data_IF_285433417705
#
_entry.id   IF_285433417705
#
_cell.length_a   1.000
_cell.length_b   1.000
_cell.length_c   1.000
_cell.angle_alpha   90.00
_cell.angle_beta   90.00
_cell.angle_gamma   90.00
#
_symmetry.space_group_name_H-M   'P 1'
#
loop_
_entity.id
_entity.type
_entity.pdbx_description
1 polymer ?
#
# COMPACT_ATOMS: atom_id res chain seq x y z
N UNK A 1 -13.11 -7.09 14.71
CA UNK A 1 -14.29 -6.00 13.89
C UNK A 1 -14.88 -6.68 12.63
N UNK A 2 -15.79 -6.41 12.26
CA UNK A 2 -17.00 -6.22 11.25
C UNK A 2 -16.27 -5.48 10.20
N UNK A 3 -15.48 -6.05 8.98
CA UNK A 3 -15.28 -4.95 8.24
C UNK A 3 -16.47 -4.66 7.11
N UNK A 4 -17.35 -3.54 7.71
CA UNK A 4 -18.53 -3.40 6.54
C UNK A 4 -17.53 -2.74 5.56
N UNK A 5 -17.55 -2.85 4.26
CA UNK A 5 -17.08 -2.34 2.82
C UNK A 5 -17.80 -0.68 2.83
N UNK A 6 -16.48 0.10 3.17
CA UNK A 6 -16.92 1.44 3.03
C UNK A 6 -17.94 1.56 1.86
N UNK A 7 -18.99 2.83 2.21
CA UNK A 7 -20.05 3.55 0.99
C UNK A 7 -19.08 4.24 -0.30
N UNK A 8 -19.50 3.69 -1.21
CA UNK A 8 -18.92 4.90 -2.16
C UNK A 8 -19.10 6.29 -1.81
N UNK A 9 -20.20 6.77 -1.32
CA UNK A 9 -19.94 8.38 -0.84
C UNK A 9 -19.03 8.56 0.26
N UNK A 10 -18.49 7.41 1.07
CA UNK A 10 -17.41 8.00 1.77
C UNK A 10 -16.40 8.15 0.83
N UNK A 11 -15.73 7.02 0.14
CA UNK A 11 -14.85 6.76 -0.70
C UNK A 11 -14.58 8.39 -1.50
N UNK A 12 -15.85 8.89 -2.17
CA UNK A 12 -15.86 10.10 -2.64
C UNK A 12 -15.42 11.57 -2.31
N UNK A 13 -16.16 10.94 -0.95
CA UNK A 13 -16.15 12.40 -0.31
C UNK A 13 -14.90 12.48 0.78
N UNK A 14 -14.35 11.48 1.20
CA UNK A 14 -13.26 11.39 2.10
C UNK A 14 -11.83 11.22 1.43
N UNK A 15 -11.99 9.90 0.71
CA UNK A 15 -10.77 10.26 -0.46
C UNK A 15 -10.30 10.96 -1.52
N UNK A 16 -11.93 10.65 -2.19
CA UNK A 16 -11.63 11.99 -3.28
C UNK A 16 -11.80 13.41 -3.42
N UNK A 17 -12.12 13.90 -2.05
CA UNK A 17 -12.90 15.04 -1.77
C UNK A 17 -13.93 15.59 -2.54
N UNK A 18 -14.50 14.67 -3.24
CA UNK A 18 -15.16 14.73 -3.96
C UNK A 18 -15.29 15.25 -5.53
N UNK A 19 -14.35 15.09 -5.85
CA UNK A 19 -13.60 14.98 -7.07
C UNK A 19 -13.52 13.73 -7.91
N UNK A 20 -15.10 14.14 -8.35
CA UNK A 20 -15.72 12.81 -9.00
C UNK A 20 -15.15 12.27 -10.74
N UNK A 21 -14.12 13.21 -11.33
CA UNK A 21 -13.57 13.46 -12.62
C UNK A 21 -12.34 12.04 -12.73
N UNK A 22 -12.11 11.86 -11.04
CA UNK A 22 -10.95 10.72 -10.98
C UNK A 22 -11.61 9.67 -10.71
N UNK A 23 -13.13 9.17 -11.29
CA UNK A 23 -13.18 7.79 -11.50
C UNK A 23 -13.37 7.46 -12.60
N UNK A 24 -12.82 8.21 -13.87
CA UNK A 24 -12.28 8.24 -15.11
C UNK A 24 -10.99 8.65 -15.58
N UNK A 25 -10.74 9.31 -15.28
CA UNK A 25 -9.42 10.14 -15.49
C UNK A 25 -7.89 9.67 -14.07
N UNK A 26 -8.55 9.15 -12.74
CA UNK A 26 -7.60 9.05 -12.20
C UNK A 26 -6.15 8.07 -12.87
N UNK A 27 -4.74 8.76 -13.01
CA UNK A 27 -3.68 8.17 -13.11
C UNK A 27 -2.48 7.94 -12.48
N UNK A 28 -1.98 6.59 -12.01
CA UNK A 28 -1.02 6.75 -11.09
C UNK A 28 0.48 7.26 -11.58
N UNK A 29 0.52 8.24 -10.51
CA UNK A 29 2.19 9.38 -10.51
C UNK A 29 3.59 8.58 -10.20
N UNK A 30 4.24 7.96 -10.81
CA UNK A 30 5.34 6.81 -10.20
C UNK A 30 6.46 7.26 -10.58
N UNK A 31 7.39 7.85 -10.10
CA UNK A 31 8.95 8.15 -10.31
C UNK A 31 9.47 6.86 -10.27
N UNK A 32 10.28 5.88 -11.37
CA UNK A 32 11.35 5.21 -11.16
C UNK A 32 13.00 5.68 -11.06
N UNK A 33 13.61 5.59 -10.27
CA UNK A 33 14.65 6.23 -10.54
C UNK A 33 16.35 4.97 -10.03
N UNK A 34 17.02 4.76 -10.74
CA UNK A 34 18.17 3.74 -10.56
C UNK A 34 19.45 4.89 -9.98
N UNK A 35 19.76 4.07 -8.64
CA UNK A 35 21.24 4.30 -7.82
C UNK A 35 21.94 2.92 -7.60
N UNK A 36 22.76 3.11 -8.67
CA UNK A 36 23.83 2.26 -8.15
C UNK A 36 22.87 0.89 -8.82
N UNK A 37 22.68 -0.18 -8.20
CA UNK A 37 22.57 -1.53 -8.39
C UNK A 37 20.58 -1.45 -7.63
N UNK A 38 20.29 -0.57 -6.87
CA UNK A 38 18.97 -0.35 -6.53
C UNK A 38 18.60 0.39 -7.07
N UNK A 39 17.14 -0.27 -7.34
CA UNK A 39 15.83 0.83 -7.78
C UNK A 39 14.92 1.18 -7.34
N UNK A 40 14.53 2.36 -7.50
CA UNK A 40 13.54 3.55 -6.03
C UNK A 40 12.27 3.95 -6.85
N UNK A 41 11.30 3.60 -5.98
CA UNK A 41 9.99 4.45 -6.54
C UNK A 41 9.63 5.15 -5.87
N UNK A 42 9.04 6.63 -6.59
CA UNK A 42 8.36 7.61 -5.41
C UNK A 42 7.45 8.25 -6.33
N UNK A 43 6.04 8.22 -5.09
CA UNK A 43 5.19 9.12 -5.84
C UNK A 43 5.39 10.42 -5.61
N UNK A 44 5.15 11.13 -7.20
CA UNK A 44 4.99 12.68 -7.10
C UNK A 44 4.52 13.30 -5.84
N UNK A 45 5.42 14.25 -5.50
CA UNK A 45 5.01 14.44 -4.22
C UNK A 45 3.70 15.80 -4.24
N UNK A 46 3.14 16.06 -5.08
CA UNK A 46 1.97 17.24 -5.35
C UNK A 46 0.84 16.94 -6.16
N UNK A 47 1.10 15.34 -6.91
CA UNK A 47 -0.05 14.49 -7.47
C UNK A 47 -1.43 13.97 -6.78
N UNK A 48 -2.24 13.84 -7.35
CA UNK A 48 -3.49 13.38 -6.78
C UNK A 48 -2.73 11.63 -6.45
N UNK A 49 -2.24 10.99 -7.34
CA UNK A 49 -2.14 9.96 -6.67
C UNK A 49 -1.61 9.92 -5.07
N UNK A 50 -0.63 10.68 -4.90
CA UNK A 50 -0.29 11.25 -3.14
C UNK A 50 -1.40 11.56 -2.03
N UNK A 51 -2.25 12.42 -3.03
CA UNK A 51 -3.23 12.64 -1.92
C UNK A 51 -3.92 11.50 -1.76
N UNK A 52 -4.83 10.79 -2.69
CA UNK A 52 -5.69 9.53 -2.74
C UNK A 52 -4.68 8.35 -1.91
N UNK A 53 -3.24 8.43 -1.92
CA UNK A 53 -2.52 7.33 -0.99
C UNK A 53 -2.60 7.69 0.50
N UNK A 54 -2.22 8.78 0.60
CA UNK A 54 -2.34 9.60 2.05
C UNK A 54 -3.86 9.09 3.06
N UNK A 55 -5.01 9.63 2.10
CA UNK A 55 -5.86 9.54 2.45
C UNK A 55 -6.25 8.21 2.62
N UNK A 56 -6.35 6.82 1.78
CA UNK A 56 -6.16 5.69 1.86
C UNK A 56 -5.51 5.12 3.52
N UNK A 57 -4.59 5.65 3.27
CA UNK A 57 -3.65 5.27 4.46
C UNK A 57 -3.95 5.79 6.11
N UNK A 58 -4.65 7.13 5.91
CA UNK A 58 -4.85 7.90 7.16
C UNK A 58 -6.11 7.33 7.41
N UNK A 59 -7.21 6.98 6.90
CA UNK A 59 -8.86 6.66 6.96
C UNK A 59 -8.83 5.08 6.68
N UNK A 60 -8.47 4.39 6.25
CA UNK A 60 -8.30 3.06 6.10
C UNK A 60 -7.71 2.17 6.78
N UNK A 61 -6.23 2.15 6.67
CA UNK A 61 -4.82 0.91 6.61
C UNK A 61 -4.34 1.57 7.80
N UNK A 62 -4.28 2.56 8.57
CA UNK A 62 -4.37 3.33 9.67
C UNK A 62 -5.17 2.68 11.14
N UNK A 63 -6.04 1.83 10.66
CA UNK A 63 -7.33 0.95 11.34
C UNK A 63 -6.56 -0.43 11.96
N UNK A 64 -5.86 -0.79 10.67
CA UNK A 64 -5.38 -2.25 10.92
C UNK A 64 -4.11 -2.34 12.17
N UNK A 65 -4.51 -3.08 13.03
CA UNK A 65 -3.35 -3.46 14.31
C UNK A 65 -2.33 -3.80 13.31
N UNK A 66 -0.95 -2.53 13.76
CA UNK A 66 -0.10 -3.41 13.00
C UNK A 66 0.69 -4.58 14.08
N UNK A 67 1.25 -5.09 13.10
CA UNK A 67 1.93 -6.41 13.23
C UNK A 67 3.13 -6.59 14.26
N UNK A 68 2.94 -6.91 15.27
CA UNK A 68 4.20 -7.08 16.22
C UNK A 68 5.56 -6.93 15.56
N UNK A 69 5.94 -8.22 14.74
CA UNK A 69 7.38 -7.53 13.75
C UNK A 69 7.37 -6.64 13.69
N UNK A 70 6.70 -5.55 13.35
CA UNK A 70 6.69 -4.34 12.55
C UNK A 70 7.11 -2.90 13.29
N UNK A 71 7.43 -3.69 14.63
CA UNK A 71 7.80 -2.46 15.84
C UNK A 71 8.85 -1.52 15.84
N UNK A 72 9.57 -2.40 14.52
CA UNK A 72 10.70 -0.51 14.03
C UNK A 72 10.08 0.07 13.62
N UNK A 73 8.59 0.17 12.76
CA UNK A 73 8.11 1.52 12.54
C UNK A 73 7.10 1.91 13.28
N UNK A 74 6.82 1.64 14.51
CA UNK A 74 6.37 2.24 15.52
C UNK A 74 7.18 3.46 16.32
N UNK A 75 6.49 4.70 16.06
CA UNK A 75 6.63 5.88 16.82
C UNK A 75 6.61 5.63 18.39
N UNK A 76 7.92 5.99 18.90
CA UNK A 76 8.54 5.79 20.13
C UNK A 76 8.82 4.12 20.50
N UNK A 77 8.96 3.46 19.50
CA UNK A 77 9.37 2.59 19.64
C UNK A 77 11.23 2.01 19.15
N UNK A 78 11.65 1.18 19.36
CA UNK A 78 12.60 0.96 18.95
C UNK A 78 12.84 -0.55 18.85
N UNK A 79 14.77 -0.53 18.30
CA UNK A 79 15.40 -2.16 18.21
C UNK A 79 15.14 -2.80 19.26
N UNK A 80 15.26 -2.14 20.53
CA UNK A 80 15.12 -2.46 22.44
C UNK A 80 13.75 -3.16 22.80
N UNK A 81 12.89 -2.15 22.29
CA UNK A 81 11.67 -2.57 22.51
C UNK A 81 11.10 -4.42 21.36
N UNK A 82 11.37 -4.17 20.88
CA UNK A 82 11.65 -4.75 19.94
C UNK A 82 12.08 -6.79 20.29
N UNK A 83 13.65 -6.24 20.87
CA UNK A 83 14.38 -7.42 20.91
C UNK A 83 14.28 -7.78 22.50
N UNK A 84 13.38 -6.56 23.49
CA UNK A 84 13.70 -7.84 25.09
C UNK A 84 12.64 -8.53 25.41
N UNK A 85 11.40 -8.95 24.60
CA UNK A 85 10.74 -9.66 24.66
C UNK A 85 11.54 -11.39 24.22
N UNK A 86 12.52 -11.18 23.27
CA UNK A 86 12.86 -12.31 22.75
C UNK A 86 14.76 -12.39 23.54
N UNK A 87 14.83 -11.90 24.36
CA UNK A 87 16.06 -12.29 25.53
C UNK A 87 16.40 -13.03 26.23
N UNK A 88 14.77 -13.61 26.34
CA UNK A 88 15.09 -15.07 27.23
C UNK A 88 14.57 -15.86 26.96
N UNK A 89 14.55 -16.40 25.68
CA UNK A 89 14.67 -16.97 24.56
C UNK A 89 16.06 -18.22 24.05
N UNK A 90 16.29 -19.52 24.22
CA UNK A 90 17.69 -19.91 24.19
C UNK A 90 18.26 -20.56 22.60
N UNK A 91 16.92 -19.89 21.71
CA UNK A 91 16.99 -20.05 20.44
C UNK A 91 16.57 -19.13 19.47
N UNK A 92 17.22 -18.48 18.72
CA UNK A 92 16.52 -17.38 18.08
C UNK A 92 16.68 -17.48 16.10
N UNK A 93 16.11 -17.49 15.57
CA UNK A 93 15.75 -17.05 13.77
C UNK A 93 15.39 -15.60 13.67
N UNK A 94 16.67 -15.49 12.56
CA UNK A 94 16.52 -14.42 12.01
C UNK A 94 16.83 -14.58 10.32
N UNK A 95 15.48 -14.16 9.87
CA UNK A 95 15.46 -14.23 8.46
C UNK A 95 15.61 -12.85 7.72
N UNK A 96 16.12 -12.83 6.94
CA UNK A 96 16.14 -11.99 5.90
C UNK A 96 15.52 -12.29 4.69
N UNK A 97 14.54 -11.46 4.31
CA UNK A 97 13.20 -11.62 2.82
C UNK A 97 14.38 -10.58 1.53
N UNK A 98 14.67 -11.33 0.96
CA UNK A 98 15.36 -10.86 -0.50
C UNK A 98 13.87 -10.22 -1.16
N UNK A 99 14.00 -8.84 -1.43
CA UNK A 99 13.17 -8.22 -2.40
C UNK A 99 11.77 -8.29 -1.56
N UNK A 100 11.87 -7.97 -0.41
CA UNK A 100 10.32 -8.07 0.23
C UNK A 100 9.20 -7.01 -0.08
N UNK A 101 9.26 -5.97 -0.91
CA UNK A 101 7.94 -5.42 -1.46
C UNK A 101 7.51 -6.47 -2.75
N UNK A 102 8.30 -6.64 -3.67
CA UNK A 102 8.37 -7.46 -5.23
C UNK A 102 8.10 -8.95 -4.76
N UNK A 103 8.03 -9.68 -3.35
CA UNK A 103 7.88 -10.91 -3.10
C UNK A 103 6.69 -11.08 -3.02
N UNK A 104 5.44 -9.83 -2.13
CA UNK A 104 4.24 -9.50 -2.32
C UNK A 104 2.88 -10.04 -3.62
N UNK A 105 2.32 -10.59 -3.63
CA UNK A 105 1.85 -11.02 -4.72
C UNK A 105 0.81 -9.68 -4.72
N UNK A 106 0.54 -9.31 -5.81
CA UNK A 106 -0.71 -8.55 -5.85
C UNK A 106 -2.31 -8.85 -5.70
N UNK A 107 -2.59 -10.15 -6.02
CA UNK A 107 -3.47 -10.98 -5.77
C UNK A 107 -3.52 -10.73 -3.93
N UNK A 108 -2.79 -10.63 -3.68
CA UNK A 108 -2.68 -10.68 -1.68
C UNK A 108 -3.13 -9.10 -1.34
N UNK A 109 -3.07 -8.21 -2.12
CA UNK A 109 -3.22 -6.57 -1.33
C UNK A 109 -4.57 -6.67 -2.50
N UNK A 110 -4.53 -7.09 -3.90
CA UNK A 110 -6.38 -6.96 -3.84
C UNK A 110 -7.14 -7.80 -3.38
N UNK A 111 -6.62 -8.89 -2.57
CA UNK A 111 -7.85 -9.02 -1.51
C UNK A 111 -7.82 -8.72 -0.19
N UNK A 112 -7.06 -8.30 0.21
CA UNK A 112 -7.00 -7.33 1.54
C UNK A 112 -7.80 -6.24 0.83
N UNK A 113 -8.19 -5.20 -0.52
CA UNK A 113 -8.70 -4.59 -0.56
C UNK A 113 -10.10 -4.64 -1.31
N UNK A 114 -10.36 -5.15 -1.32
CA UNK A 114 -11.84 -6.10 -1.76
C UNK A 114 -12.50 -6.09 -0.32
N UNK A 115 -11.72 -6.29 0.95
CA UNK A 115 -12.61 -5.79 2.09
C UNK A 115 -13.45 -4.78 2.57
N UNK A 116 -12.70 -3.92 1.43
CA UNK A 116 -13.05 -2.17 1.98
C UNK A 116 -13.63 -1.65 1.36
N UNK A 117 -13.51 -1.92 -0.29
CA UNK A 117 -14.12 -1.27 -1.53
C UNK A 117 -14.51 -1.49 -1.97
N UNK A 118 -15.29 -0.70 -2.16
CA UNK A 118 -16.55 -1.36 -3.47
C UNK A 118 -16.10 -1.47 -4.98
N UNK A 119 -16.27 -3.05 -5.70
CA UNK A 119 -16.07 -3.37 -6.74
C UNK A 119 -17.31 -2.76 -8.13
N UNK A 120 -17.96 -1.44 -7.58
CA UNK A 120 -18.98 -1.50 -8.47
C UNK A 120 -18.87 -0.23 -8.99
N UNK A 121 -19.31 -0.15 -10.45
CA UNK A 121 -19.03 0.72 -11.15
C UNK A 121 -20.34 1.13 -11.80
N UNK A 122 -20.46 2.69 -11.46
CA UNK A 122 -21.66 3.57 -11.88
C UNK A 122 -21.33 4.62 -12.88
N UNK A 123 -21.76 3.86 -14.04
CA UNK A 123 -21.05 4.19 -15.03
C UNK A 123 -19.83 4.97 -15.41
N UNK A 124 -18.91 4.82 -14.20
CA UNK A 124 -17.92 5.37 -14.50
C UNK A 124 -16.81 4.11 -14.72
N UNK A 125 -15.18 4.54 -15.11
CA UNK A 125 -14.35 3.76 -16.15
C UNK A 125 -13.71 3.22 -14.60
N UNK A 126 -13.64 3.32 -13.56
CA UNK A 126 -12.63 3.23 -12.06
C UNK A 126 -13.78 2.57 -11.27
N UNK A 127 -14.03 1.54 -10.54
CA UNK A 127 -14.59 1.54 -9.28
C UNK A 127 -13.44 2.45 -8.14
N UNK A 128 -13.88 2.18 -6.77
CA UNK A 128 -13.60 2.72 -5.72
C UNK A 128 -12.01 1.64 -5.44
N UNK A 129 -12.63 0.61 -5.50
CA UNK A 129 -11.05 -0.71 -5.34
C UNK A 129 -10.46 -0.82 -6.06
N UNK A 130 -10.92 -0.11 -7.99
CA UNK A 130 -9.94 0.01 -8.95
C UNK A 130 -8.92 1.48 -8.34
N UNK A 131 -9.34 2.51 -8.25
CA UNK A 131 -8.66 3.88 -7.37
C UNK A 131 -8.09 2.97 -6.44
N UNK A 132 -8.68 2.94 -5.30
CA UNK A 132 -7.46 2.41 -3.97
C UNK A 132 -6.21 0.82 -4.40
N UNK A 133 -6.79 0.80 -5.82
CA UNK A 133 -5.52 -0.03 -6.22
C UNK A 133 -4.62 0.32 -6.64
N UNK A 134 -4.64 1.04 -7.89
CA UNK A 134 -4.20 1.64 -8.63
C UNK A 134 -3.04 2.92 -8.10
N UNK A 135 -3.58 3.20 -6.44
CA UNK A 135 -3.09 4.38 -5.72
C UNK A 135 -1.76 3.27 -4.75
N UNK A 136 -1.83 2.21 -4.91
CA UNK A 136 -0.53 1.55 -4.07
C UNK A 136 0.08 0.61 -4.32
N UNK A 137 -0.84 0.12 -5.60
CA UNK A 137 -0.15 -0.62 -7.00
C UNK A 137 1.01 -0.02 -7.47
N UNK A 138 1.77 -0.74 -8.06
CA UNK A 138 2.73 0.04 -9.42
C UNK A 138 2.94 -0.96 -10.52
N UNK A 139 2.89 -1.02 -11.50
CA UNK A 139 3.54 -1.80 -12.55
C UNK A 139 4.86 -0.97 -13.05
N UNK A 140 5.29 -1.77 -12.69
CA UNK A 140 6.89 -1.27 -13.22
C UNK A 140 7.62 -1.10 -14.77
N UNK A 141 8.14 -0.33 -15.22
CA UNK A 141 8.42 -0.34 -16.76
C UNK A 141 9.19 -1.63 -17.22
N UNK A 142 8.59 -1.59 -18.85
CA UNK A 142 9.50 -2.82 -19.34
C UNK A 142 10.75 -3.13 -19.48
N UNK A 143 11.79 -2.00 -18.72
CA UNK A 143 12.96 -2.35 -19.04
C UNK A 143 13.55 -2.95 -17.18
N UNK A 144 12.79 -3.02 -16.31
CA UNK A 144 12.73 -4.22 -15.37
C UNK A 144 11.88 -5.43 -15.43
N UNK A 145 12.26 -6.31 -15.30
CA UNK A 145 11.26 -7.33 -15.61
C UNK A 145 11.56 -7.90 -13.84
N UNK A 146 9.84 -8.72 -13.80
CA UNK A 146 10.02 -9.04 -12.54
C UNK A 146 10.54 -10.31 -11.80
N UNK A 147 11.05 -10.85 -12.79
CA UNK A 147 12.24 -11.81 -12.35
C UNK A 147 13.40 -11.17 -12.01
N UNK A 148 13.72 -9.73 -12.66
CA UNK A 148 14.96 -8.62 -11.76
C UNK A 148 14.82 -8.18 -10.78
N UNK A 149 13.59 -8.03 -10.07
CA UNK A 149 13.01 -7.45 -9.06
C UNK A 149 12.33 -8.74 -8.23
N UNK A 150 12.41 -9.86 -8.60
CA UNK A 150 12.32 -10.79 -7.34
C UNK A 150 13.24 -11.89 -6.91
N UNK A 151 14.18 -12.02 -7.87
CA UNK A 151 15.19 -13.07 -7.98
C UNK A 151 16.16 -12.56 -6.92
#
# INVERSE_FOLDING_TARGET
MKNKILSDDFFKNAILKGNSALFNEFTPSVTEREVGPDVFFEIEKNSEHRKINERITKFILSQIPINSSACGFVQGKSYFDFLNPHVKGYFFLRLDIKKFFHSIPASEVKALFKVYFSNTKKEEKYSALDIALMAVLHKTSKSLSDSELRD
#
